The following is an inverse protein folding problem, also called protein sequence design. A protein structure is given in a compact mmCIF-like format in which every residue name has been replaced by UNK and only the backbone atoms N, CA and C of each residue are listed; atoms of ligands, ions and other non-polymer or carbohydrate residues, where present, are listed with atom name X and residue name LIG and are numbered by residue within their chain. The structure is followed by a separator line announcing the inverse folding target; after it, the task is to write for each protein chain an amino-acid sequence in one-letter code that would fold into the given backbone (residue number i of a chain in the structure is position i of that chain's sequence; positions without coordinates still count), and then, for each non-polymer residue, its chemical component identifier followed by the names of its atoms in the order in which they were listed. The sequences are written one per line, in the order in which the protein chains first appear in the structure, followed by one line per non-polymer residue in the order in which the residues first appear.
data_IF_445063604831
#
_entry.id   IF_445063604831
#
_cell.length_a   1.000
_cell.length_b   1.000
_cell.length_c   1.000
_cell.angle_alpha   90.00
_cell.angle_beta   90.00
_cell.angle_gamma   90.00
#
_symmetry.space_group_name_H-M   'P 1'
#
loop_
_entity.id
_entity.type
_entity.pdbx_description
1 polymer ?
#
# COMPACT_ATOMS: atom_id res chain seq x y z
N UNK A 1 -54.34 20.43 -15.53
CA UNK A 1 -53.85 21.24 -14.38
C UNK A 1 -54.08 20.65 -12.77
N UNK A 2 -52.75 20.89 -12.20
CA UNK A 2 -52.68 21.17 -11.00
C UNK A 2 -51.56 21.30 -10.41
N UNK A 3 -51.11 22.51 -10.13
CA UNK A 3 -49.51 22.64 -9.79
C UNK A 3 -49.02 21.68 -8.75
N UNK A 4 -48.04 21.36 -8.34
CA UNK A 4 -47.02 21.24 -7.77
C UNK A 4 -45.97 22.17 -7.28
N UNK A 5 -45.76 23.11 -6.01
CA UNK A 5 -44.95 23.83 -6.03
C UNK A 5 -43.81 23.45 -5.27
N UNK A 6 -42.53 24.33 -5.98
CA UNK A 6 -41.32 24.25 -5.89
C UNK A 6 -41.01 24.57 -4.21
N UNK A 7 -40.65 24.22 -3.28
CA UNK A 7 -39.34 24.57 -2.44
C UNK A 7 -38.83 25.12 -2.44
N UNK A 8 -37.43 25.65 -2.91
CA UNK A 8 -36.35 26.25 -2.58
C UNK A 8 -36.58 26.30 -0.99
N UNK A 9 -35.74 26.18 -0.30
CA UNK A 9 -34.79 26.43 0.80
C UNK A 9 -33.80 26.80 1.04
N UNK A 10 -33.22 27.32 0.43
CA UNK A 10 -31.29 27.61 0.53
C UNK A 10 -31.28 28.44 1.55
N UNK A 11 -30.13 27.60 2.03
CA UNK A 11 -29.75 28.27 3.68
C UNK A 11 -28.49 29.06 3.51
N UNK A 12 -28.83 30.24 3.50
CA UNK A 12 -27.62 31.69 3.70
C UNK A 12 -27.12 30.93 4.67
N UNK A 13 -26.11 30.74 4.86
CA UNK A 13 -24.53 30.66 5.32
C UNK A 13 -24.37 32.45 5.71
N UNK A 14 -24.35 33.13 6.77
CA UNK A 14 -23.98 34.27 7.16
C UNK A 14 -22.84 34.07 7.06
N UNK A 15 -21.46 35.09 6.44
CA UNK A 15 -20.06 35.19 6.90
C UNK A 15 -19.72 36.20 8.07
N UNK A 16 -19.65 35.41 9.38
CA UNK A 16 -19.35 35.60 10.62
C UNK A 16 -17.51 35.67 10.65
N UNK A 17 -17.07 37.05 10.77
CA UNK A 17 -15.97 37.64 10.65
C UNK A 17 -14.86 36.51 11.40
N UNK A 18 -13.87 36.56 11.31
CA UNK A 18 -12.40 35.55 12.17
C UNK A 18 -11.90 36.52 12.99
N UNK A 19 -11.64 35.94 14.13
CA UNK A 19 -11.19 37.13 15.06
C UNK A 19 -9.72 36.46 14.88
N UNK A 20 -9.26 38.29 14.94
CA UNK A 20 -7.78 38.04 14.53
C UNK A 20 -6.97 37.68 16.04
N UNK A 21 -6.71 36.39 15.84
CA UNK A 21 -5.68 35.95 16.54
C UNK A 21 -4.11 37.19 16.92
N UNK A 22 -4.07 37.73 18.36
CA UNK A 22 -3.24 38.75 18.12
C UNK A 22 -1.65 38.11 18.48
N UNK A 23 -0.64 37.94 18.02
CA UNK A 23 0.57 37.46 17.88
C UNK A 23 1.36 37.82 19.25
N UNK A 24 0.87 37.24 20.05
CA UNK A 24 1.95 36.98 21.59
C UNK A 24 2.64 36.47 21.91
N UNK A 25 4.03 36.53 21.20
CA UNK A 25 4.62 35.31 21.68
C UNK A 25 5.61 35.90 22.93
N UNK A 26 4.87 35.51 24.20
CA UNK A 26 6.24 35.50 25.42
C UNK A 26 6.66 33.99 25.29
N UNK A 27 7.51 34.30 25.63
CA UNK A 27 8.66 32.53 25.61
C UNK A 27 8.36 32.56 26.77
N UNK A 28 8.24 30.75 27.21
CA UNK A 28 7.97 29.92 28.07
C UNK A 28 9.84 29.61 28.22
N UNK A 29 11.09 30.01 28.55
CA UNK A 29 12.10 29.31 29.16
C UNK A 29 11.58 28.82 30.46
N UNK A 30 11.97 27.48 30.15
CA UNK A 30 11.91 26.29 30.93
C UNK A 30 13.49 26.27 31.61
N UNK A 31 13.18 26.95 33.31
CA UNK A 31 14.58 26.88 34.27
C UNK A 31 14.31 25.74 34.47
N UNK A 32 15.39 24.60 33.86
CA UNK A 32 16.09 23.41 34.46
C UNK A 32 17.15 24.41 34.88
N UNK A 33 17.88 24.86 36.23
CA UNK A 33 19.18 25.04 36.48
C UNK A 33 19.40 24.17 37.85
N UNK A 34 20.39 23.44 37.56
CA UNK A 34 21.39 22.95 38.66
C UNK A 34 20.83 22.68 39.94
N UNK A 35 20.90 21.23 39.96
CA UNK A 35 21.71 20.78 41.37
C UNK A 35 22.81 19.79 41.14
N UNK A 36 24.17 20.35 40.76
CA UNK A 36 25.26 19.48 41.22
C UNK A 36 25.66 20.34 42.67
N UNK A 37 25.76 18.84 43.57
CA UNK A 37 26.24 19.33 45.30
C UNK A 37 25.72 17.95 46.07
N UNK A 38 26.63 17.74 46.49
CA UNK A 38 26.98 16.99 47.79
C UNK A 38 26.48 15.73 48.08
N UNK A 39 26.80 14.44 48.73
CA UNK A 39 26.56 14.19 49.47
C UNK A 39 27.88 12.65 49.29
N UNK A 40 29.14 13.07 49.67
CA UNK A 40 30.49 11.56 49.85
C UNK A 40 30.14 11.59 51.24
N UNK A 41 29.68 10.10 51.62
CA UNK A 41 30.22 9.33 53.09
C UNK A 41 29.75 8.13 52.93
N UNK A 42 30.49 7.08 53.05
CA UNK A 42 30.50 6.29 54.01
C UNK A 42 29.29 4.87 53.97
N UNK A 43 29.63 3.81 53.46
CA UNK A 43 29.09 2.55 53.79
C UNK A 43 29.02 1.50 52.63
N UNK A 44 30.55 0.72 53.26
CA UNK A 44 30.93 -0.96 52.90
C UNK A 44 30.36 -1.49 53.38
N UNK A 45 29.45 -2.31 53.19
CA UNK A 45 29.27 -3.49 53.10
C UNK A 45 28.95 -4.95 52.15
N UNK A 46 29.49 -6.00 52.05
CA UNK A 46 29.64 -6.95 51.44
C UNK A 46 27.99 -7.73 51.24
N UNK A 47 27.65 -7.66 50.08
CA UNK A 47 26.33 -8.61 50.09
C UNK A 47 26.71 -9.71 49.11
N UNK A 48 26.83 -10.33 48.96
CA UNK A 48 26.55 -12.20 47.83
C UNK A 48 25.89 -11.82 46.59
N UNK A 49 27.22 -12.13 45.29
CA UNK A 49 26.78 -12.94 44.67
C UNK A 49 25.66 -13.31 44.03
N UNK A 50 24.73 -12.83 43.20
CA UNK A 50 23.25 -13.39 42.48
C UNK A 50 23.59 -12.79 41.44
N UNK A 51 24.02 -13.98 39.87
CA UNK A 51 24.59 -13.76 38.77
C UNK A 51 23.20 -12.86 38.02
N UNK A 52 23.61 -11.69 37.86
CA UNK A 52 22.84 -10.67 36.49
C UNK A 52 23.80 -11.29 34.87
N UNK A 53 23.12 -11.94 34.70
CA UNK A 53 23.15 -13.08 33.60
C UNK A 53 23.51 -11.65 32.53
N UNK A 54 24.35 -10.64 32.47
CA UNK A 54 24.39 -9.92 31.44
C UNK A 54 23.78 -10.70 29.99
N UNK A 55 22.87 -9.93 29.18
CA UNK A 55 22.48 -10.77 28.36
C UNK A 55 23.35 -9.53 26.91
N UNK A 56 24.99 -10.06 26.86
CA UNK A 56 25.31 -9.97 25.44
C UNK A 56 24.57 -10.12 24.80
N UNK A 57 23.73 -9.22 23.83
CA UNK A 57 23.33 -9.58 22.72
C UNK A 57 24.24 -9.56 21.42
N UNK A 58 24.79 -10.80 21.92
CA UNK A 58 25.43 -11.25 20.49
C UNK A 58 24.08 -11.67 19.16
N UNK A 59 24.55 -10.19 18.46
CA UNK A 59 23.77 -10.71 17.18
C UNK A 59 24.70 -11.71 16.56
N UNK A 60 24.27 -12.91 17.04
CA UNK A 60 24.68 -13.94 15.14
C UNK A 60 24.02 -13.50 14.47
N UNK A 61 24.75 -13.28 13.41
CA UNK A 61 24.04 -12.78 12.00
C UNK A 61 23.77 -14.26 11.57
N UNK A 62 22.52 -14.19 11.55
CA UNK A 62 22.15 -15.79 10.74
C UNK A 62 22.55 -15.41 9.24
N UNK A 63 23.21 -16.72 8.86
CA UNK A 63 23.62 -16.96 7.40
C UNK A 63 22.25 -17.71 7.44
N UNK A 64 21.30 -17.47 7.60
CA UNK A 64 19.98 -18.20 6.56
C UNK A 64 20.05 -17.49 5.17
N UNK A 65 20.00 -17.68 4.61
CA UNK A 65 19.97 -16.90 2.86
C UNK A 65 18.64 -17.29 2.83
N UNK A 66 17.69 -16.62 3.17
CA UNK A 66 16.14 -16.45 2.92
C UNK A 66 16.53 -16.28 1.15
N UNK A 67 15.15 -16.80 1.12
CA UNK A 67 14.16 -16.90 -0.12
C UNK A 67 13.20 -15.93 -0.77
N UNK A 68 13.40 -14.74 -0.72
CA UNK A 68 11.83 -13.95 -0.41
C UNK A 68 11.48 -13.36 -2.50
N UNK A 69 10.19 -13.80 -2.24
CA UNK A 69 9.04 -12.85 -3.85
C UNK A 69 9.13 -11.88 -2.96
N UNK A 70 9.19 -10.76 -3.84
CA UNK A 70 8.54 -9.45 -2.89
C UNK A 70 7.79 -8.87 -4.01
N UNK A 71 5.95 -8.92 -2.97
CA UNK A 71 5.26 -8.85 -4.40
C UNK A 71 5.21 -6.97 -4.28
N UNK A 72 5.44 -6.47 -3.53
CA UNK A 72 5.09 -5.06 -3.30
C UNK A 72 6.69 -3.74 -2.85
N UNK A 73 6.95 -3.96 -4.47
CA UNK A 73 8.48 -3.24 -4.67
C UNK A 73 8.24 -1.95 -5.82
N UNK A 74 8.41 -0.72 -5.30
CA UNK A 74 8.45 0.63 -6.35
C UNK A 74 9.72 0.90 -6.94
N UNK A 75 9.61 1.27 -7.96
CA UNK A 75 10.29 1.79 -8.97
C UNK A 75 10.41 3.13 -9.54
N UNK A 76 11.22 4.03 -9.80
CA UNK A 76 11.30 5.27 -10.43
C UNK A 76 12.13 5.69 -11.46
N UNK A 77 11.33 5.75 -12.32
CA UNK A 77 11.72 5.86 -14.04
C UNK A 77 12.63 7.00 -13.79
N UNK A 78 13.55 7.59 -14.06
CA UNK A 78 14.39 9.36 -14.13
C UNK A 78 13.03 10.17 -14.34
N UNK A 79 12.53 10.02 -15.75
CA UNK A 79 11.40 10.86 -16.08
C UNK A 79 10.13 11.29 -14.75
N UNK A 80 9.82 10.11 -14.22
CA UNK A 80 8.74 10.09 -13.50
C UNK A 80 9.10 10.28 -12.30
N UNK A 81 10.19 10.09 -11.51
CA UNK A 81 11.15 10.90 -10.62
C UNK A 81 11.12 12.21 -10.51
N UNK A 82 11.32 12.90 -11.80
CA UNK A 82 11.50 14.06 -11.62
C UNK A 82 10.31 14.72 -11.59
N UNK A 83 9.31 14.23 -12.29
CA UNK A 83 7.67 15.03 -12.51
C UNK A 83 7.30 14.60 -11.01
N UNK A 84 7.34 13.41 -10.15
CA UNK A 84 6.69 13.50 -8.71
C UNK A 84 7.55 14.05 -7.93
N UNK A 85 8.24 14.60 -7.78
CA UNK A 85 9.62 15.38 -7.27
C UNK A 85 9.23 16.83 -7.54
N UNK A 86 8.82 17.24 -8.43
CA UNK A 86 8.42 18.79 -9.09
C UNK A 86 6.92 18.63 -8.49
N UNK A 87 6.07 17.88 -8.70
CA UNK A 87 4.78 17.44 -7.87
C UNK A 87 5.05 18.14 -6.33
N UNK A 88 5.57 17.70 -5.81
CA UNK A 88 5.53 17.80 -4.78
C UNK A 88 6.36 18.68 -3.73
N UNK A 89 7.25 19.45 -4.77
CA UNK A 89 7.55 20.81 -4.31
C UNK A 89 6.71 21.64 -4.66
N UNK A 90 5.59 21.94 -5.69
CA UNK A 90 4.54 22.63 -6.02
C UNK A 90 3.48 22.17 -4.85
N UNK A 91 3.68 21.71 -3.90
CA UNK A 91 2.71 21.38 -2.73
C UNK A 91 3.26 21.77 -1.56
N UNK A 92 4.52 21.71 -1.29
CA UNK A 92 5.39 21.98 -0.25
C UNK A 92 5.21 20.72 0.66
N UNK A 93 5.55 19.38 -0.02
CA UNK A 93 5.30 17.79 0.36
C UNK A 93 6.76 17.67 0.37
N UNK A 94 7.07 17.03 2.12
CA UNK A 94 8.62 16.73 2.09
C UNK A 94 8.90 15.37 1.07
N UNK A 95 10.10 15.74 0.30
CA UNK A 95 9.75 14.33 -0.23
C UNK A 95 10.71 13.39 0.97
N UNK A 96 10.36 11.98 0.44
CA UNK A 96 11.28 11.09 0.95
C UNK A 96 12.53 10.97 0.47
N UNK A 97 13.43 10.96 1.46
CA UNK A 97 14.77 10.37 1.36
C UNK A 97 15.12 9.45 0.73
N UNK A 98 14.43 8.02 0.28
CA UNK A 98 14.71 6.92 -0.15
C UNK A 98 14.49 6.98 -1.44
N UNK A 99 13.08 7.50 -1.47
CA UNK A 99 12.44 8.04 -3.10
C UNK A 99 13.91 8.85 -4.09
N UNK A 100 14.14 10.17 -3.21
CA UNK A 100 15.31 10.72 -4.19
C UNK A 100 16.57 10.36 -4.56
N UNK A 101 16.34 8.77 -3.68
CA UNK A 101 17.94 8.42 -3.78
C UNK A 101 17.94 7.26 -4.70
N UNK A 102 16.55 6.63 -4.92
CA UNK A 102 16.48 5.08 -5.42
C UNK A 102 17.59 5.06 -7.07
N UNK A 103 17.99 3.90 -7.09
CA UNK A 103 18.51 3.44 -8.28
C UNK A 103 18.35 1.92 -8.45
N UNK A 104 18.26 1.51 -9.67
CA UNK A 104 18.44 0.20 -9.50
C UNK A 104 19.44 -0.60 -8.96
N UNK A 105 20.86 0.00 -9.09
CA UNK A 105 21.88 -0.69 -8.43
C UNK A 105 21.82 -0.75 -6.98
N UNK A 106 20.93 0.58 -6.22
CA UNK A 106 20.91 0.10 -4.75
C UNK A 106 19.25 -0.61 -4.28
N UNK A 107 18.52 -0.95 -5.33
CA UNK A 107 17.37 -1.70 -5.24
C UNK A 107 18.21 -3.11 -5.34
N UNK A 108 18.81 -3.53 -6.24
CA UNK A 108 19.97 -4.68 -6.77
C UNK A 108 20.23 -5.13 -5.13
N UNK A 109 21.37 -4.29 -4.38
CA UNK A 109 22.02 -4.06 -3.24
C UNK A 109 21.06 -4.49 -2.34
N UNK A 110 20.27 -3.94 -1.83
CA UNK A 110 19.10 -4.05 -0.87
C UNK A 110 18.51 -5.43 -0.86
N UNK A 111 17.87 -5.92 -2.40
CA UNK A 111 17.57 -7.40 -2.16
C UNK A 111 18.52 -8.10 -2.25
N UNK A 112 19.69 -7.85 -2.29
CA UNK A 112 20.98 -9.37 -2.10
C UNK A 112 21.05 -9.09 -0.71
N UNK A 113 21.05 -8.16 0.04
CA UNK A 113 21.24 -8.00 1.63
C UNK A 113 19.98 -8.83 2.28
N UNK A 114 18.93 -8.26 2.07
CA UNK A 114 17.79 -8.94 2.32
C UNK A 114 17.48 -10.25 2.43
N UNK A 115 17.45 -10.85 1.15
CA UNK A 115 17.81 -11.97 0.58
C UNK A 115 15.99 -12.40 -0.19
N UNK A 116 16.28 -11.06 -1.12
CA UNK A 116 14.77 -10.78 -1.95
C UNK A 116 15.37 -11.39 -3.56
N UNK A 117 14.96 -12.29 -4.26
CA UNK A 117 15.06 -13.03 -4.95
C UNK A 117 14.78 -12.55 -6.52
N UNK A 118 13.47 -12.27 -6.14
CA UNK A 118 12.64 -11.37 -7.40
C UNK A 118 12.10 -10.27 -6.74
N UNK A 119 11.56 -9.09 -7.26
CA UNK A 119 10.70 -8.44 -6.69
C UNK A 119 10.30 -7.88 -8.00
N UNK A 120 8.82 -7.71 -7.65
CA UNK A 120 7.49 -6.66 -8.79
C UNK A 120 7.76 -6.00 -8.45
N UNK A 121 8.19 -5.69 -9.69
CA UNK A 121 7.68 -3.46 -10.09
C UNK A 121 6.96 -3.12 -9.99
N UNK A 122 6.36 -2.23 -9.08
CA UNK A 122 5.13 -1.59 -9.53
C UNK A 122 5.57 0.21 -9.35
N UNK A 123 4.18 0.74 -9.41
CA UNK A 123 4.27 2.55 -9.37
C UNK A 123 3.58 2.66 -8.13
N UNK A 124 4.48 3.38 -7.16
CA UNK A 124 3.58 3.75 -5.58
C UNK A 124 2.53 4.71 -6.11
N UNK A 125 2.45 5.04 -7.25
CA UNK A 125 1.45 6.42 -7.41
C UNK A 125 1.05 6.01 -8.94
N UNK A 126 0.35 6.58 -9.62
CA UNK A 126 -0.28 6.43 -11.32
C UNK A 126 0.11 7.42 -11.98
N UNK A 127 0.95 7.23 -12.69
CA UNK A 127 2.19 8.43 -13.60
C UNK A 127 1.05 9.57 -14.25
N UNK A 128 1.15 10.75 -13.91
CA UNK A 128 0.48 12.02 -14.61
C UNK A 128 -1.19 11.96 -14.52
N UNK A 129 -1.57 11.11 -13.44
CA UNK A 129 -3.06 11.66 -13.26
C UNK A 129 -3.06 12.55 -11.74
N UNK A 130 -1.78 12.79 -10.95
CA UNK A 130 -1.46 13.60 -10.21
C UNK A 130 -0.65 14.88 -10.31
N UNK A 131 -0.37 14.66 -11.65
CA UNK A 131 0.25 15.75 -12.12
C UNK A 131 -0.44 16.75 -12.42
N UNK A 132 -2.03 16.74 -13.10
CA UNK A 132 -2.83 17.56 -13.61
C UNK A 132 -1.91 17.26 -15.14
N UNK A 133 -2.01 16.48 -16.11
CA UNK A 133 -1.32 16.10 -17.34
C UNK A 133 -2.72 16.70 -17.85
N UNK A 134 -2.64 16.74 -19.35
CA UNK A 134 -3.70 16.21 -20.87
C UNK A 134 -2.98 14.44 -20.72
N UNK A 135 -4.52 13.98 -21.01
CA UNK A 135 -4.38 12.70 -21.25
C UNK A 135 -3.28 11.79 -21.90
N UNK A 136 -2.99 12.35 -23.06
CA UNK A 136 -1.29 12.08 -23.72
C UNK A 136 -0.30 12.46 -23.28
N UNK A 137 -0.26 13.03 -22.43
CA UNK A 137 0.45 12.82 -21.67
C UNK A 137 1.11 12.29 -20.29
N UNK A 138 -0.50 11.88 -19.84
CA UNK A 138 -0.31 10.75 -19.22
C UNK A 138 0.13 9.45 -19.44
N UNK A 139 -0.66 9.18 -20.67
CA UNK A 139 -0.61 7.80 -21.46
C UNK A 139 1.28 7.73 -21.69
N UNK A 140 1.54 8.88 -22.31
CA UNK A 140 2.75 8.93 -22.27
C UNK A 140 3.76 8.78 -21.22
N UNK A 141 3.39 8.98 -20.23
CA UNK A 141 4.13 8.80 -19.04
C UNK A 141 4.06 7.07 -18.41
N UNK A 142 2.50 7.10 -18.59
CA UNK A 142 2.58 5.61 -18.35
C UNK A 142 3.69 4.66 -19.17
N UNK A 143 3.58 4.90 -20.36
CA UNK A 143 3.67 4.21 -21.67
C UNK A 143 5.81 3.90 -21.25
N UNK A 144 6.14 5.33 -20.73
CA UNK A 144 7.45 5.45 -20.40
C UNK A 144 8.00 4.46 -19.18
N UNK A 145 7.00 4.39 -18.20
CA UNK A 145 7.58 3.44 -16.58
C UNK A 145 7.40 2.51 -17.27
N UNK A 146 6.44 1.68 -18.37
CA UNK A 146 6.33 0.75 -18.16
C UNK A 146 7.49 -0.10 -19.14
N UNK A 147 7.61 0.93 -20.38
CA UNK A 147 9.00 0.21 -21.12
C UNK A 147 10.33 0.20 -20.44
N UNK A 148 10.45 1.03 -19.21
CA UNK A 148 11.48 1.24 -18.25
C UNK A 148 11.59 0.08 -17.61
N UNK A 149 10.63 -0.55 -16.90
CA UNK A 149 10.92 -1.77 -15.85
C UNK A 149 10.78 -2.81 -16.88
N UNK A 150 10.13 -3.09 -17.88
CA UNK A 150 10.80 -4.16 -19.48
C UNK A 150 12.30 -4.67 -19.25
N UNK A 151 12.75 -2.90 -19.62
CA UNK A 151 14.21 -2.56 -19.82
C UNK A 151 15.23 -3.52 -18.36
N UNK A 152 14.26 -3.13 -17.29
CA UNK A 152 14.95 -3.76 -16.02
C UNK A 152 14.90 -4.97 -15.82
N UNK A 153 14.23 -5.64 -16.38
CA UNK A 153 13.82 -7.06 -16.63
C UNK A 153 14.92 -7.91 -17.54
N UNK A 154 14.99 -7.05 -18.97
CA UNK A 154 15.93 -7.51 -19.46
C UNK A 154 17.54 -7.62 -19.17
N UNK A 155 17.78 -6.69 -18.30
CA UNK A 155 19.12 -6.35 -18.24
C UNK A 155 19.58 -7.05 -16.61
N UNK A 156 18.03 -7.62 -15.92
CA UNK A 156 18.43 -8.14 -14.93
C UNK A 156 17.60 -9.37 -14.83
N UNK A 157 17.93 -10.12 -15.24
CA UNK A 157 16.96 -11.39 -15.77
C UNK A 157 16.69 -11.88 -14.54
N UNK A 158 15.70 -12.88 -14.07
CA UNK A 158 15.62 -13.36 -13.21
C UNK A 158 15.12 -12.72 -11.37
N UNK A 159 15.69 -11.16 -11.57
CA UNK A 159 15.49 -10.50 -10.30
C UNK A 159 14.31 -9.53 -10.31
N UNK A 160 13.38 -9.31 -11.41
CA UNK A 160 12.34 -8.62 -11.79
C UNK A 160 11.24 -9.12 -12.36
N UNK A 161 10.18 -8.75 -11.92
CA UNK A 161 8.74 -9.15 -12.59
C UNK A 161 8.33 -7.42 -12.75
N UNK A 162 7.11 -7.44 -13.47
CA UNK A 162 6.17 -6.21 -13.11
C UNK A 162 4.83 -6.62 -13.41
N UNK A 163 4.12 -5.56 -12.26
CA UNK A 163 3.05 -5.10 -12.58
C UNK A 163 2.79 -3.74 -13.03
N UNK A 164 2.73 -3.96 -14.26
CA UNK A 164 2.38 -2.88 -15.55
C UNK A 164 1.39 -1.63 -14.64
N UNK A 165 1.93 -0.55 -14.84
CA UNK A 165 0.89 0.46 -14.61
C UNK A 165 -0.19 0.77 -15.55
N UNK A 166 -1.45 1.93 -15.09
CA UNK A 166 -2.63 1.80 -16.32
C UNK A 166 -2.99 3.10 -16.27
N UNK A 167 -3.66 3.75 -16.78
CA UNK A 167 -3.88 5.28 -16.61
C UNK A 167 -5.15 5.24 -15.97
N UNK A 168 -6.40 4.24 -16.22
CA UNK A 168 -7.92 4.46 -15.68
C UNK A 168 -8.45 5.67 -15.61
N UNK A 169 -7.64 6.62 -16.38
CA UNK A 169 -8.67 8.19 -16.61
C UNK A 169 -9.47 7.70 -17.83
N UNK A 170 -9.20 7.23 -18.98
CA UNK A 170 -9.91 7.13 -20.09
C UNK A 170 -9.77 5.53 -20.24
N UNK A 171 -11.18 4.73 -20.68
CA UNK A 171 -11.57 3.64 -20.87
C UNK A 171 -10.60 2.76 -22.01
N UNK A 172 -10.58 3.71 -23.23
CA UNK A 172 -9.85 3.30 -25.16
C UNK A 172 -8.77 2.89 -24.69
N UNK A 173 -7.85 4.42 -23.96
CA UNK A 173 -6.54 4.49 -23.77
C UNK A 173 -5.61 2.96 -22.80
N UNK A 174 -6.80 3.01 -21.82
CA UNK A 174 -6.47 1.58 -21.02
C UNK A 174 -6.68 0.35 -21.29
N UNK A 175 -7.54 0.24 -22.45
CA UNK A 175 -7.85 -1.01 -22.91
C UNK A 175 -6.66 -1.06 -23.75
N UNK A 176 -5.52 -0.06 -24.56
CA UNK A 176 -5.01 -0.53 -25.59
C UNK A 176 -3.43 -0.29 -24.63
N UNK A 177 -3.48 0.01 -23.72
CA UNK A 177 -2.15 -0.27 -22.80
C UNK A 177 -2.59 -1.43 -22.00
N UNK A 178 -3.18 -2.01 -21.64
CA UNK A 178 -3.52 -3.73 -21.20
C UNK A 178 -3.08 -4.56 -22.06
N UNK A 179 -3.45 -4.16 -23.69
CA UNK A 179 -3.29 -4.82 -24.98
C UNK A 179 -1.53 -5.01 -25.05
N UNK A 180 -0.85 -4.10 -24.84
CA UNK A 180 0.45 -3.97 -24.90
C UNK A 180 1.49 -4.59 -24.19
N UNK A 181 0.81 -4.02 -22.69
CA UNK A 181 1.53 -4.21 -21.41
C UNK A 181 1.79 -6.04 -21.47
N UNK A 182 0.56 -6.49 -21.81
CA UNK A 182 0.18 -8.10 -21.72
C UNK A 182 1.27 -8.99 -23.28
N UNK A 183 0.28 -8.40 -24.44
CA UNK A 183 0.69 -9.45 -25.74
C UNK A 183 2.09 -8.35 -26.15
N UNK A 184 3.09 -7.07 -25.87
CA UNK A 184 4.55 -7.08 -26.21
C UNK A 184 5.42 -6.93 -25.12
N UNK A 185 4.97 -6.53 -23.92
CA UNK A 185 6.22 -6.07 -22.76
C UNK A 185 6.04 -7.51 -21.94
N UNK A 186 4.99 -8.58 -22.19
CA UNK A 186 4.61 -10.06 -21.23
C UNK A 186 4.43 -9.52 -19.82
N UNK A 187 4.17 -8.53 -19.57
CA UNK A 187 4.13 -8.10 -18.08
C UNK A 187 3.50 -9.50 -16.93
N UNK A 188 3.54 -9.59 -16.21
CA UNK A 188 2.99 -10.50 -15.00
C UNK A 188 1.91 -10.19 -14.41
N UNK A 189 1.52 -8.92 -14.57
CA UNK A 189 0.01 -8.39 -14.11
C UNK A 189 -0.13 -6.95 -14.50
N UNK A 190 -1.00 -6.35 -13.33
CA UNK A 190 -0.85 -4.67 -13.56
C UNK A 190 -1.10 -4.37 -12.12
N UNK A 191 -0.71 -2.97 -12.08
CA UNK A 191 -1.17 -2.36 -10.39
C UNK A 191 -1.52 -1.10 -10.64
N UNK A 192 -2.95 -1.32 -9.86
CA UNK A 192 -3.44 -0.58 -9.67
C UNK A 192 -3.69 0.78 -8.80
N UNK A 193 -3.94 1.64 -8.62
CA UNK A 193 -4.27 2.07 -7.32
C UNK A 193 -5.79 1.97 -7.18
N UNK A 194 -6.45 2.69 -5.28
CA UNK A 194 -7.32 2.07 -5.30
C UNK A 194 -7.79 3.28 -5.55
N UNK A 195 -8.00 4.21 -6.31
CA UNK A 195 -9.09 5.34 -6.37
C UNK A 195 -8.59 6.51 -7.44
N UNK A 196 -9.05 6.80 -8.71
CA UNK A 196 -8.90 7.90 -9.78
C UNK A 196 -10.12 9.03 -9.57
N UNK A 197 -8.71 9.95 -9.33
CA UNK A 197 -10.21 11.18 -8.86
C UNK A 197 -11.01 10.89 -7.59
N UNK A 198 -12.63 11.24 -8.49
CA UNK A 198 -13.59 10.90 -7.47
C UNK A 198 -14.46 9.38 -7.52
N UNK A 199 -13.57 8.61 -8.23
CA UNK A 199 -14.37 6.89 -8.35
C UNK A 199 -13.54 5.99 -7.56
N UNK A 200 -14.10 5.21 -6.96
CA UNK A 200 -13.25 3.81 -6.51
C UNK A 200 -12.92 2.92 -7.53
N UNK A 201 -11.77 1.88 -7.45
CA UNK A 201 -11.92 1.01 -8.13
C UNK A 201 -13.67 0.32 -8.35
N UNK A 202 -14.23 -0.28 -7.39
CA UNK A 202 -15.65 -0.61 -7.86
C UNK A 202 -16.66 0.19 -8.92
N UNK A 203 -15.96 1.16 -9.12
CA UNK A 203 -17.15 2.26 -10.41
C UNK A 203 -17.60 1.68 -11.31
N UNK A 204 -18.60 1.87 -12.11
CA UNK A 204 -19.42 1.07 -12.91
C UNK A 204 -18.51 1.41 -14.43
N UNK A 205 -17.79 2.40 -14.74
CA UNK A 205 -17.08 2.89 -15.96
C UNK A 205 -15.84 2.07 -15.87
N UNK A 206 -15.20 0.92 -14.84
CA UNK A 206 -14.06 0.39 -14.83
C UNK A 206 -14.15 -1.47 -15.36
N UNK A 207 -15.78 -1.48 -15.83
CA UNK A 207 -16.16 -2.35 -15.84
C UNK A 207 -15.73 -3.23 -17.34
N UNK A 208 -15.62 -2.20 -18.73
CA UNK A 208 -14.71 -2.76 -20.05
C UNK A 208 -13.18 -3.48 -19.28
N UNK A 209 -12.92 -2.34 -18.84
CA UNK A 209 -11.54 -2.40 -17.85
C UNK A 209 -11.15 -4.49 -17.61
N UNK A 210 -11.97 -4.07 -16.22
CA UNK A 210 -11.81 -5.86 -15.73
C UNK A 210 -13.11 -6.42 -16.66
N UNK A 211 -13.41 -6.68 -17.21
CA UNK A 211 -14.07 -7.14 -18.29
C UNK A 211 -12.30 -8.29 -19.06
N UNK A 212 -11.79 -7.50 -19.43
CA UNK A 212 -10.31 -7.36 -20.54
C UNK A 212 -9.38 -8.08 -19.69
N UNK A 213 -9.35 -7.87 -18.16
CA UNK A 213 -8.65 -8.05 -17.59
C UNK A 213 -8.70 -9.28 -17.04
N UNK A 214 -10.40 -9.91 -16.40
CA UNK A 214 -10.79 -10.94 -16.80
C UNK A 214 -10.86 -12.22 -17.83
N UNK A 215 -10.90 -11.23 -18.81
CA UNK A 215 -10.51 -12.56 -20.06
C UNK A 215 -9.25 -13.05 -20.29
N UNK A 216 -8.16 -11.97 -19.67
CA UNK A 216 -6.51 -12.67 -19.64
C UNK A 216 -6.13 -13.52 -18.37
N UNK A 217 -6.99 -13.52 -17.67
CA UNK A 217 -6.43 -14.07 -16.28
C UNK A 217 -6.07 -13.17 -15.60
N UNK A 218 -5.85 -12.17 -15.69
CA UNK A 218 -4.48 -11.59 -14.90
C UNK A 218 -4.68 -11.40 -13.70
N UNK A 219 -3.09 -10.61 -12.96
CA UNK A 219 -2.98 -10.82 -11.83
C UNK A 219 -2.96 -8.99 -11.62
N UNK A 220 -4.09 -8.91 -10.53
CA UNK A 220 -4.18 -7.36 -10.77
C UNK A 220 -3.91 -7.20 -9.02
N UNK A 221 -2.59 -6.04 -8.65
CA UNK A 221 -2.29 -5.32 -7.49
C UNK A 221 -3.10 -4.15 -7.37
N UNK A 222 -3.43 -3.85 -6.29
CA UNK A 222 -3.75 -2.56 -5.59
C UNK A 222 -2.53 -2.23 -4.79
N UNK A 223 -2.29 -0.65 -4.97
CA UNK A 223 -1.67 -0.28 -4.25
C UNK A 223 -2.14 1.31 -4.05
N UNK A 224 -2.39 1.74 -2.20
CA UNK A 224 -3.30 2.61 -1.98
C UNK A 224 -2.95 4.25 -2.41
N UNK A 225 -3.55 4.77 -2.70
CA UNK A 225 -3.75 6.69 -3.10
C UNK A 225 -4.68 7.21 -2.02
N UNK A 226 -4.25 8.34 -1.53
CA UNK A 226 -4.72 8.91 -0.64
C UNK A 226 -6.32 9.80 -1.17
N UNK A 227 -6.88 9.73 -1.03
CA UNK A 227 -8.00 10.14 -1.58
C UNK A 227 -8.34 11.88 -1.47
N UNK A 228 -8.19 12.56 -2.17
CA UNK A 228 -8.07 14.09 -2.66
C UNK A 228 -9.57 14.69 -0.96
N UNK A 229 -10.41 14.18 -1.17
CA UNK A 229 -11.22 14.47 0.26
C UNK A 229 -10.45 14.46 1.54
N UNK A 230 -9.66 13.24 1.72
CA UNK A 230 -8.63 13.46 2.77
C UNK A 230 -7.77 14.46 3.65
N UNK A 231 -7.34 15.30 2.53
CA UNK A 231 -6.85 15.96 2.90
C UNK A 231 -7.22 17.40 3.17
N UNK A 232 -8.77 17.57 3.88
CA UNK A 232 -9.78 18.70 3.98
C UNK A 232 -9.18 18.74 6.01
N UNK A 233 -9.18 16.75 6.55
CA UNK A 233 -8.70 17.30 7.59
C UNK A 233 -7.20 16.57 7.63
N UNK A 234 -6.92 16.85 8.22
CA UNK A 234 -5.18 17.00 8.67
C UNK A 234 -4.93 16.73 10.08
N UNK A 235 -4.62 14.99 10.25
CA UNK A 235 -4.41 14.64 11.72
C UNK A 235 -2.69 15.11 12.48
N UNK A 236 -2.33 15.34 11.84
CA UNK A 236 -1.03 15.82 11.66
C UNK A 236 0.53 14.61 11.54
N UNK A 237 0.08 13.78 10.80
CA UNK A 237 0.77 13.05 10.55
C UNK A 237 0.73 12.54 9.11
N UNK A 238 1.48 11.78 8.41
CA UNK A 238 1.42 11.68 7.00
C UNK A 238 0.38 10.12 6.67
N UNK A 239 -0.22 10.91 5.75
CA UNK A 239 -1.57 9.94 4.88
C UNK A 239 -0.85 8.80 4.63
N UNK A 240 0.35 8.21 4.42
CA UNK A 240 0.48 6.85 4.55
C UNK A 240 0.31 6.37 5.93
N UNK A 241 0.07 6.31 7.13
CA UNK A 241 -0.07 5.75 8.60
C UNK A 241 -1.71 5.47 8.44
N UNK A 242 -2.68 6.36 8.00
CA UNK A 242 -4.09 6.33 8.23
C UNK A 242 -4.76 6.34 6.87
N UNK A 243 -4.36 7.13 5.88
CA UNK A 243 -5.30 6.86 4.64
C UNK A 243 -5.13 5.93 3.62
N UNK A 244 -3.61 5.44 3.32
CA UNK A 244 -3.35 4.39 2.89
C UNK A 244 -4.24 3.29 2.90
N UNK A 245 -3.67 2.68 4.71
CA UNK A 245 -4.53 1.33 4.87
C UNK A 245 -6.33 1.54 4.56
N UNK A 246 -6.78 2.76 4.92
CA UNK A 246 -8.13 2.60 4.47
C UNK A 246 -8.65 3.03 3.90
N UNK A 247 -8.05 3.36 2.67
CA UNK A 247 -8.06 3.78 1.07
C UNK A 247 -7.98 1.92 0.03
N UNK A 248 -6.89 1.13 0.62
CA UNK A 248 -7.08 0.29 0.42
C UNK A 248 -8.29 -0.75 0.90
N UNK A 249 -9.21 -0.64 2.17
CA UNK A 249 -10.32 -1.43 2.80
C UNK A 249 -11.41 -0.26 1.58
N UNK A 250 -11.50 0.72 1.26
CA UNK A 250 -12.24 1.45 0.33
C UNK A 250 -12.60 0.99 -0.88
N UNK A 251 -11.28 0.72 -1.66
CA UNK A 251 -11.23 -0.35 -2.71
C UNK A 251 -11.64 -1.54 -2.68
N UNK A 252 -11.30 -2.65 -1.56
CA UNK A 252 -12.31 -3.61 -1.40
C UNK A 252 -13.62 -3.51 -0.99
N UNK A 253 -14.18 -2.91 -0.50
CA UNK A 253 -15.54 -2.56 -0.36
C UNK A 253 -16.26 -1.93 -1.64
N UNK A 254 -15.68 -1.39 -1.72
CA UNK A 254 -16.52 -0.89 -3.55
C UNK A 254 -16.28 -2.18 -4.63
N UNK A 255 -15.24 -2.48 -4.90
CA UNK A 255 -14.90 -3.78 -5.36
C UNK A 255 -16.01 -4.85 -5.37
N UNK A 256 -15.90 -5.26 -3.92
CA UNK A 256 -17.21 -6.17 -3.16
C UNK A 256 -18.81 -5.84 -3.33
N UNK A 257 -18.93 -4.72 -3.08
CA UNK A 257 -20.69 -4.31 -3.09
C UNK A 257 -20.70 -4.15 -4.46
N UNK A 258 -19.76 -3.83 -5.21
CA UNK A 258 -20.16 -4.01 -7.11
C UNK A 258 -20.20 -5.34 -7.30
N UNK A 259 -19.92 -6.35 -6.69
CA UNK A 259 -19.92 -7.68 -7.01
C UNK A 259 -18.48 -8.20 -7.94
N UNK A 260 -17.53 -7.40 -8.38
CA UNK A 260 -16.24 -7.70 -8.70
C UNK A 260 -15.74 -9.25 -9.01
N UNK A 261 -15.66 -9.48 -7.40
CA UNK A 261 -15.15 -10.84 -7.20
C UNK A 261 -16.24 -11.74 -7.36
N UNK A 262 -17.19 -11.65 -7.63
CA UNK A 262 -17.95 -12.89 -8.19
C UNK A 262 -18.15 -12.85 -9.80
N UNK A 263 -18.46 -11.44 -10.23
CA UNK A 263 -18.11 -11.20 -12.18
C UNK A 263 -17.13 -11.67 -12.77
N UNK A 264 -15.76 -11.22 -11.89
CA UNK A 264 -14.35 -11.19 -12.69
C UNK A 264 -13.64 -12.52 -11.61
N UNK A 265 -13.80 -13.58 -12.35
CA UNK A 265 -13.69 -14.92 -11.16
C UNK A 265 -12.32 -15.34 -11.93
N UNK A 266 -12.02 -15.09 -13.05
CA UNK A 266 -10.13 -15.34 -13.79
C UNK A 266 -9.31 -14.52 -12.81
N UNK A 267 -9.58 -13.22 -12.58
CA UNK A 267 -8.86 -12.27 -12.24
C UNK A 267 -8.51 -12.64 -10.56
N UNK A 268 -6.83 -12.52 -10.53
CA UNK A 268 -6.11 -12.63 -9.07
C UNK A 268 -6.07 -11.28 -8.82
N UNK A 269 -6.48 -11.46 -7.62
CA UNK A 269 -6.84 -9.86 -6.94
C UNK A 269 -5.83 -10.41 -5.92
N UNK A 270 -4.98 -8.59 -5.88
CA UNK A 270 -3.63 -9.02 -4.74
C UNK A 270 -4.30 -7.31 -4.31
N UNK A 271 -3.93 -7.09 -2.62
CA UNK A 271 -3.95 -6.09 -1.75
C UNK A 271 -3.30 -5.91 -1.21
N UNK A 272 -2.59 -4.59 -1.28
CA UNK A 272 -1.55 -4.35 0.07
C UNK A 272 -1.69 -4.21 0.76
N UNK A 273 -0.92 -3.97 1.84
CA UNK A 273 -0.29 -3.44 3.39
C UNK A 273 -1.85 -4.43 4.44
N UNK A 274 -1.65 -5.70 3.98
CA UNK A 274 -2.66 -7.29 4.59
C UNK A 274 -3.95 -6.56 3.84
N UNK A 275 -4.60 -5.81 2.74
CA UNK A 275 -5.51 -5.44 3.00
C UNK A 275 -5.97 -4.25 3.81
N UNK A 276 -4.98 -3.48 4.18
CA UNK A 276 -5.73 -2.47 5.00
C UNK A 276 -6.31 -2.76 6.81
N UNK A 277 -7.55 -2.38 6.64
CA UNK A 277 -8.20 -2.74 7.81
C UNK A 277 -9.19 -3.54 7.25
N UNK A 278 -8.93 -4.12 6.38
CA UNK A 278 -10.18 -5.06 5.72
C UNK A 278 -10.54 -6.34 7.02
N UNK A 279 -9.11 -7.07 7.29
CA UNK A 279 -9.16 -7.92 8.42
C UNK A 279 -10.04 -7.86 9.69
N UNK A 280 -10.20 -5.95 10.08
CA UNK A 280 -10.59 -5.45 11.34
C UNK A 280 -11.84 -5.47 10.67
N UNK A 281 -12.49 -5.28 10.06
CA UNK A 281 -13.49 -4.70 9.30
C UNK A 281 -14.96 -5.61 8.91
N UNK A 282 -14.30 -6.95 8.51
CA UNK A 282 -14.78 -8.11 7.73
C UNK A 282 -16.22 -8.17 8.40
N UNK A 283 -16.37 -8.34 9.63
CA UNK A 283 -17.34 -8.89 10.54
C UNK A 283 -18.64 -7.64 10.87
N UNK A 284 -18.07 -6.45 10.51
CA UNK A 284 -18.49 -5.04 10.57
C UNK A 284 -19.43 -4.62 9.05
N UNK A 285 -18.79 -5.51 8.03
CA UNK A 285 -19.02 -5.35 6.75
C UNK A 285 -20.33 -6.26 6.81
N UNK A 286 -20.33 -7.36 7.07
CA UNK A 286 -21.33 -9.00 7.22
C UNK A 286 -22.35 -8.18 7.66
N UNK A 287 -22.53 -7.50 9.00
CA UNK A 287 -23.51 -6.82 10.01
C UNK A 287 -24.11 -5.99 9.05
N UNK A 288 -23.69 -5.34 8.31
CA UNK A 288 -24.82 -4.22 7.85
C UNK A 288 -24.99 -4.70 6.40
N UNK A 289 -24.43 -5.83 5.38
CA UNK A 289 -24.92 -6.17 4.31
C UNK A 289 -25.18 -7.36 3.98
N UNK A 290 -24.56 -8.54 5.18
CA UNK A 290 -24.98 -10.24 5.29
C UNK A 290 -26.42 -10.33 4.60
N UNK A 291 -27.55 -9.55 5.32
CA UNK A 291 -28.41 -9.98 5.21
C UNK A 291 -29.16 -8.67 3.87
N UNK A 292 -28.53 -7.85 3.25
CA UNK A 292 -29.23 -7.27 1.68
C UNK A 292 -29.81 -8.04 1.05
N UNK A 293 -30.75 -7.56 0.33
CA UNK A 293 -31.72 -8.27 -0.07
C UNK A 293 -30.90 -8.87 -1.45
N UNK A 294 -29.94 -8.19 -2.46
CA UNK A 294 -28.83 -8.43 -3.44
C UNK A 294 -27.66 -9.22 -2.66
N UNK A 295 -27.49 -9.63 -1.56
CA UNK A 295 -26.46 -9.80 -1.03
C UNK A 295 -25.83 -11.18 -1.91
N UNK A 296 -26.33 -11.69 -2.35
CA UNK A 296 -26.29 -13.08 -3.58
C UNK A 296 -25.27 -12.65 -4.82
N UNK A 297 -25.97 -11.56 -5.05
CA UNK A 297 -25.44 -10.67 -6.51
C UNK A 297 -23.91 -10.57 -6.16
N UNK A 298 -23.65 -10.06 -4.98
CA UNK A 298 -21.67 -9.91 -4.96
C UNK A 298 -21.20 -10.36 -3.38
N UNK A 299 -21.96 -11.72 -2.47
CA UNK A 299 -21.69 -12.16 -1.99
C UNK A 299 -22.04 -13.62 -1.92
N UNK A 300 -22.29 -14.85 -2.93
CA UNK A 300 -23.30 -15.60 -2.82
C UNK A 300 -22.90 -16.83 -1.97
N UNK A 301 -21.64 -16.91 -1.13
CA UNK A 301 -21.39 -17.28 -0.33
C UNK A 301 -20.72 -17.00 0.79
N UNK A 302 -20.98 -15.37 1.51
CA UNK A 302 -21.13 -14.52 2.59
C UNK A 302 -19.55 -13.91 2.28
N UNK A 303 -20.28 -12.89 2.62
CA UNK A 303 -19.05 -12.11 2.94
C UNK A 303 -17.32 -12.39 2.87
N UNK A 304 -17.17 -12.85 3.76
CA UNK A 304 -16.09 -13.45 4.57
C UNK A 304 -15.25 -14.45 3.47
N UNK A 305 -16.19 -15.04 2.73
CA UNK A 305 -16.18 -16.05 1.90
C UNK A 305 -15.27 -15.36 0.37
N UNK A 306 -15.90 -14.21 0.24
CA UNK A 306 -15.60 -13.43 -0.75
C UNK A 306 -14.10 -13.00 -0.07
N UNK A 307 -14.39 -11.93 0.67
CA UNK A 307 -13.01 -11.68 1.34
C UNK A 307 -11.50 -13.03 1.53
N UNK A 308 -11.66 -14.19 1.72
CA UNK A 308 -11.16 -15.18 1.87
C UNK A 308 -10.38 -15.64 0.70
N UNK A 309 -10.74 -15.39 -0.76
CA UNK A 309 -10.31 -15.57 -2.33
C UNK A 309 -9.17 -14.51 -2.44
N UNK A 310 -9.47 -13.29 -1.91
CA UNK A 310 -8.15 -12.44 -2.50
C UNK A 310 -6.85 -12.91 -1.82
N UNK A 311 -5.71 -11.88 -2.84
CA UNK A 311 -4.25 -12.21 -1.53
C UNK A 311 -3.88 -10.90 -0.95
N UNK A 312 -3.47 -10.99 -0.20
CA UNK A 312 -2.84 -10.09 0.61
C UNK A 312 -1.37 -9.90 1.09
N UNK A 313 -0.36 -9.02 0.66
CA UNK A 313 0.67 -8.65 1.03
C UNK A 313 1.19 -8.21 2.35
N UNK A 314 2.35 -8.53 2.77
CA UNK A 314 2.56 -8.18 4.13
C UNK A 314 3.60 -6.84 4.51
N UNK A 315 3.74 -6.17 3.15
CA UNK A 315 4.02 -4.59 3.27
C UNK A 315 3.88 -3.89 4.29
N UNK A 316 4.29 -3.43 5.09
CA UNK A 316 3.90 -2.20 6.64
C UNK A 316 3.02 -3.00 7.27
N UNK A 317 2.73 -4.35 7.54
CA UNK A 317 1.76 -4.82 8.38
C UNK A 317 2.61 -6.31 8.92
N UNK A 318 3.93 -6.28 9.17
CA UNK A 318 3.61 -7.26 9.63
C UNK A 318 4.00 -7.36 11.41
N UNK A 319 3.40 -6.04 11.91
CA UNK A 319 3.21 -6.27 13.36
C UNK A 319 2.21 -7.50 13.85
N UNK A 320 2.45 -8.06 15.30
CA UNK A 320 1.51 -9.20 15.49
C UNK A 320 0.40 -8.79 15.45
N UNK A 321 -0.19 -7.78 15.96
CA UNK A 321 -2.01 -7.82 15.89
C UNK A 321 -2.22 -7.42 14.20
N UNK A 322 -1.84 -6.88 13.49
CA UNK A 322 -1.80 -6.88 12.04
C UNK A 322 -2.14 -8.13 11.12
N UNK A 323 -1.13 -9.45 11.08
CA UNK A 323 -0.66 -10.19 11.00
C UNK A 323 -1.89 -11.26 11.34
N UNK A 324 -1.85 -11.53 13.07
CA UNK A 324 -3.17 -12.17 13.08
C UNK A 324 -4.29 -12.30 12.94
N UNK A 325 -4.71 -10.72 12.83
CA UNK A 325 -6.06 -10.29 12.39
C UNK A 325 -6.22 -11.07 10.55
N UNK A 326 -5.16 -10.56 10.48
CA UNK A 326 -5.51 -11.13 7.89
C UNK A 326 -5.23 -12.63 8.61
N UNK A 327 -4.49 -13.19 9.52
CA UNK A 327 -4.28 -14.83 9.89
C UNK A 327 -5.31 -15.23 10.08
N UNK A 328 -6.68 -14.96 10.57
CA UNK A 328 -7.08 -15.58 11.28
C UNK A 328 -9.18 -15.01 10.06
N UNK A 329 -8.82 -14.09 9.32
CA UNK A 329 -9.50 -13.85 7.89
C UNK A 329 -9.47 -14.68 6.97
N UNK A 330 -8.29 -15.05 6.27
CA UNK A 330 -7.17 -15.79 5.29
C UNK A 330 -6.67 -16.67 5.52
N UNK A 331 -6.96 -17.99 5.00
CA UNK A 331 -5.80 -19.15 4.82
C UNK A 331 -3.97 -18.30 4.43
N UNK A 332 -3.01 -18.99 4.87
CA UNK A 332 -1.68 -18.66 5.01
C UNK A 332 -1.27 -18.25 3.62
N UNK A 333 -2.04 -19.37 2.43
CA UNK A 333 -1.69 -19.33 1.12
C UNK A 333 -2.32 -18.31 0.29
N UNK A 334 -2.95 -16.74 0.98
CA UNK A 334 -3.74 -16.28 0.42
C UNK A 334 -2.62 -14.60 0.90
N UNK A 335 -1.23 -15.42 1.53
CA UNK A 335 -0.27 -14.45 2.46
C UNK A 335 0.60 -14.69 1.59
N UNK A 336 1.03 -12.86 0.68
CA UNK A 336 2.67 -13.00 0.14
C UNK A 336 3.32 -12.17 0.85
N UNK A 337 4.85 -12.33 0.36
CA UNK A 337 5.79 -11.22 1.21
C UNK A 337 5.47 -9.96 0.03
N UNK A 338 5.66 -8.68 1.03
CA UNK A 338 5.98 -7.59 -0.12
C UNK A 338 6.43 -6.74 1.33
N UNK A 339 7.35 -5.79 0.74
CA UNK A 339 8.66 -4.87 1.47
C UNK A 339 8.11 -3.48 1.60
N UNK A 340 7.31 -3.02 1.04
CA UNK A 340 6.65 -1.45 0.18
C UNK A 340 8.38 -0.47 0.11
N UNK A 341 9.41 -1.13 -0.74
CA UNK A 341 10.85 -0.96 -0.78
C UNK A 341 10.24 0.50 -2.15
N UNK A 342 11.01 1.68 -1.73
CA UNK A 342 11.83 2.21 -1.34
C UNK A 342 11.56 2.63 0.13
N UNK A 343 10.43 3.17 0.54
CA UNK A 343 9.63 3.41 2.08
C UNK A 343 10.07 2.69 2.92
N UNK A 344 9.93 1.55 3.25
CA UNK A 344 10.73 0.68 4.04
C UNK A 344 12.29 0.26 3.93
N UNK A 345 12.96 -0.54 4.60
CA UNK A 345 14.15 -1.18 4.49
C UNK A 345 13.84 -2.79 4.29
N UNK A 346 13.84 -3.13 3.41
CA UNK A 346 13.98 -4.58 3.11
C UNK A 346 13.89 -5.07 4.10
N UNK A 347 15.04 -5.46 4.42
CA UNK A 347 15.22 -6.17 5.86
C UNK A 347 14.82 -6.17 6.93
N UNK A 348 14.66 -5.30 7.47
CA UNK A 348 13.23 -4.67 8.30
C UNK A 348 12.04 -5.74 8.23
N UNK A 349 11.30 -6.07 7.00
CA UNK A 349 10.34 -6.22 6.40
C UNK A 349 10.40 -7.41 7.12
N UNK A 350 11.94 -8.14 5.99
CA UNK A 350 11.99 -10.07 6.37
C UNK A 350 11.88 -10.15 7.83
N UNK A 351 12.88 -9.27 8.86
CA UNK A 351 13.39 -9.42 10.31
C UNK A 351 11.79 -9.53 10.64
N UNK A 352 11.19 -8.72 10.97
CA UNK A 352 9.55 -8.46 11.30
C UNK A 352 8.72 -9.45 10.81
N UNK A 353 8.77 -10.01 9.91
CA UNK A 353 7.84 -11.16 9.49
C UNK A 353 8.53 -12.41 10.23
N UNK A 354 9.76 -12.69 10.10
CA UNK A 354 10.32 -13.65 11.17
C UNK A 354 10.41 -13.79 12.73
N UNK A 355 10.23 -12.08 13.05
CA UNK A 355 9.75 -12.28 14.80
C UNK A 355 8.20 -12.38 14.94
N UNK A 356 7.42 -12.89 14.18
CA UNK A 356 6.07 -13.29 14.45
C UNK A 356 6.08 -14.71 14.94
N UNK A 357 7.19 -15.36 14.86
CA UNK A 357 7.05 -16.50 15.52
C UNK A 357 6.19 -17.75 14.74
N UNK A 358 6.11 -17.41 13.66
CA UNK A 358 5.47 -17.94 12.73
C UNK A 358 5.90 -19.52 12.42
N UNK A 359 5.02 -20.65 12.19
CA UNK A 359 5.87 -22.14 11.37
C UNK A 359 7.32 -22.12 10.16
N UNK A 360 7.92 -22.43 10.37
CA UNK A 360 8.87 -22.46 8.47
C UNK A 360 7.86 -22.69 7.86
N UNK A 361 7.04 -23.74 7.60
CA UNK A 361 5.93 -23.69 6.82
C UNK A 361 5.14 -22.68 6.33
N UNK A 362 4.85 -22.09 7.05
CA UNK A 362 3.89 -20.69 6.94
C UNK A 362 4.93 -19.53 6.59
N UNK A 363 6.02 -19.55 7.12
CA UNK A 363 7.27 -18.44 6.52
C UNK A 363 7.32 -18.79 4.96
N UNK A 364 7.79 -19.84 4.79
CA UNK A 364 8.15 -20.30 3.42
C UNK A 364 6.97 -20.24 2.25
N UNK A 365 5.45 -20.10 2.70
CA UNK A 365 4.58 -19.57 1.61
C UNK A 365 4.50 -18.22 1.79
N UNK A 366 4.77 -17.73 2.80
CA UNK A 366 4.70 -16.20 2.66
C UNK A 366 5.91 -15.93 1.84
N UNK A 367 6.66 -16.08 2.39
CA UNK A 367 7.86 -15.48 1.44
C UNK A 367 8.02 -15.63 -0.24
N UNK A 368 7.83 -17.04 -0.53
CA UNK A 368 7.67 -17.07 -2.05
C UNK A 368 6.61 -17.78 -2.50
N UNK A 369 6.88 -19.25 -2.03
CA UNK A 369 5.59 -20.48 -2.15
C UNK A 369 4.62 -20.10 -2.92
N UNK A 370 3.73 -18.79 -2.26
CA UNK A 370 2.32 -18.39 -2.53
C UNK A 370 2.64 -17.39 -3.95
N UNK A 371 3.56 -16.73 -3.31
CA UNK A 371 3.92 -15.52 -4.78
C UNK A 371 4.34 -16.51 -6.25
N UNK A 372 4.75 -17.82 -6.26
CA UNK A 372 4.95 -18.51 -7.32
C UNK A 372 4.06 -19.11 -8.02
N UNK A 373 3.30 -19.62 -7.08
CA UNK A 373 1.97 -19.47 -7.83
C UNK A 373 1.13 -18.62 -8.31
N UNK A 374 1.08 -17.15 -8.09
CA UNK A 374 0.38 -16.30 -7.88
C UNK A 374 0.70 -15.62 -9.22
N UNK A 375 2.15 -15.56 -9.53
CA UNK A 375 3.10 -15.00 -10.75
C UNK A 375 2.73 -15.83 -11.88
#
# INVERSE_FOLDING_TARGET
MRNVANHDTAVHFNHGQQPKLNQDRRQLSCLCKNRRGALKALGALSFLASGASVWADTKEKSTKTHYCIDTHHHYYPPAYQKAWLDYEDKRNIPHFVRQVSWSVEGALSDMDSAGVKKAMLSMASTPGVWFDLPLVEINKMVRSCNDYAAQMIQDHPGRFGLFATLTMVDVKSTLEEIAYVFDVLKADGVGLQTNYGDKWAGHEDYAPIFEELNRRKALVYFHPLAASCCGRLNTGTFPAVLEAPHDTSRAVVSLLLAGAFVKYQNIKWLFSHAGGTIPMLAGRINYFHGNAKNVKDFAPNGIEAELRKLFYDTANATHPASMAALLKLVPTSQVVYGSDYPYLPMDTQVNSLHALGLSTAALEMIEHKNAENLI
#
